data_IF_374845376970
#
_entry.id   IF_374845376970
#
_cell.length_a   1.000
_cell.length_b   1.000
_cell.length_c   1.000
_cell.angle_alpha   90.00
_cell.angle_beta   90.00
_cell.angle_gamma   90.00
#
_symmetry.space_group_name_H-M   'P 1'
#
loop_
_entity.id
_entity.type
_entity.pdbx_description
1 polymer ?
#
# COMPACT_ATOMS: atom_id res chain seq x y z
N UNK A 1 1.12 5.55 -3.69
CA UNK A 1 -0.02 5.01 -4.06
C UNK A 1 -0.85 5.80 -5.75
N UNK A 2 -0.11 6.88 -5.89
CA UNK A 2 -1.03 7.73 -7.10
C UNK A 2 -0.36 8.57 -7.44
N UNK A 3 0.95 8.12 -7.83
CA UNK A 3 1.78 8.45 -9.24
C UNK A 3 1.97 6.77 -10.13
N UNK A 4 1.72 7.64 -11.16
CA UNK A 4 1.37 7.18 -12.73
C UNK A 4 3.11 6.77 -12.64
N UNK A 5 2.82 5.24 -13.13
CA UNK A 5 3.94 4.41 -14.02
C UNK A 5 4.14 5.08 -15.41
N UNK A 6 4.97 4.55 -16.12
CA UNK A 6 5.25 5.10 -17.50
C UNK A 6 4.13 5.30 -18.69
N UNK A 7 3.38 4.12 -18.43
CA UNK A 7 2.10 4.14 -19.01
C UNK A 7 0.84 4.93 -18.10
N UNK A 8 1.64 6.08 -17.43
CA UNK A 8 0.16 6.74 -16.78
C UNK A 8 -0.78 6.62 -16.09
N UNK A 9 -0.65 4.97 -15.94
CA UNK A 9 -1.26 3.89 -14.65
C UNK A 9 -0.73 4.66 -12.96
N UNK A 10 -1.82 5.09 -12.22
CA UNK A 10 -1.05 4.85 -10.63
C UNK A 10 -1.08 3.71 -10.11
N UNK A 11 -0.43 3.27 -9.06
CA UNK A 11 -0.14 1.76 -8.38
C UNK A 11 -1.72 1.30 -7.95
N UNK A 12 -2.12 2.26 -7.60
CA UNK A 12 -4.00 1.81 -7.56
C UNK A 12 -4.38 1.37 -8.84
N UNK A 13 -4.49 1.44 -9.44
CA UNK A 13 -5.30 1.38 -10.90
C UNK A 13 -4.11 -0.24 -11.37
N UNK A 14 -2.58 -0.22 -11.51
CA UNK A 14 -2.06 -1.68 -11.55
C UNK A 14 -2.28 -2.58 -10.64
N UNK A 15 -3.06 -1.76 -9.17
CA UNK A 15 -3.67 -3.36 -8.33
C UNK A 15 -4.14 -3.47 -8.61
N UNK A 16 -5.41 -2.96 -9.38
CA UNK A 16 -6.54 -3.98 -9.65
C UNK A 16 -6.70 -4.11 -11.00
N UNK A 17 -5.67 -4.01 -12.07
CA UNK A 17 -5.50 -4.06 -13.11
C UNK A 17 -5.03 -5.81 -13.06
N UNK A 18 -3.65 -5.64 -11.88
CA UNK A 18 -3.31 -7.19 -11.90
C UNK A 18 -4.40 -8.19 -11.53
N UNK A 19 -5.25 -7.75 -11.06
CA UNK A 19 -6.31 -8.82 -10.52
C UNK A 19 -7.47 -9.06 -11.29
N UNK A 20 -7.50 -8.77 -12.58
CA UNK A 20 -8.51 -9.21 -13.72
C UNK A 20 -8.35 -10.36 -14.33
N UNK A 21 -9.76 -10.70 -14.58
CA UNK A 21 -10.18 -12.24 -14.95
C UNK A 21 -9.88 -13.19 -13.70
N UNK A 22 -9.56 -12.64 -12.45
CA UNK A 22 -9.81 -14.02 -11.38
C UNK A 22 -11.25 -14.12 -10.91
N UNK A 23 -12.01 -13.78 -11.66
CA UNK A 23 -13.45 -13.69 -11.13
C UNK A 23 -13.93 -12.88 -9.49
N UNK A 24 -13.27 -11.84 -9.34
CA UNK A 24 -13.63 -11.25 -8.13
C UNK A 24 -15.07 -11.09 -8.18
N UNK A 25 -15.68 -11.03 -6.53
CA UNK A 25 -16.55 -10.65 -6.86
C UNK A 25 -16.90 -8.44 -6.08
N UNK A 26 -17.45 -7.98 -4.42
CA UNK A 26 -17.45 -6.70 -4.41
C UNK A 26 -16.08 -6.74 -4.13
N UNK A 27 -15.55 -5.73 -5.05
CA UNK A 27 -14.39 -4.65 -4.74
C UNK A 27 -14.62 -3.83 -3.25
N UNK A 28 -14.00 -3.80 -2.83
CA UNK A 28 -13.68 -2.58 -1.54
C UNK A 28 -12.80 -1.63 -1.37
N UNK A 29 -12.57 -0.28 -2.04
CA UNK A 29 -11.39 0.45 -1.52
C UNK A 29 -11.42 1.40 -0.09
N UNK A 30 -10.62 1.11 0.80
CA UNK A 30 -10.64 1.81 2.12
C UNK A 30 -9.60 2.91 1.92
N UNK A 31 -10.05 3.94 2.66
CA UNK A 31 -8.63 5.38 1.81
C UNK A 31 -8.97 6.02 3.27
N UNK A 32 -8.14 6.72 2.85
CA UNK A 32 -8.70 8.09 3.80
C UNK A 32 -9.45 9.24 3.29
N UNK A 33 -10.39 9.84 4.18
CA UNK A 33 -11.80 10.72 3.50
C UNK A 33 -10.54 11.80 2.75
N UNK A 34 -9.63 12.68 2.99
CA UNK A 34 -9.09 13.50 2.51
C UNK A 34 -8.32 13.31 0.94
N UNK A 35 -8.44 11.85 0.75
CA UNK A 35 -7.97 11.25 -0.72
C UNK A 35 -9.39 10.60 -1.60
N UNK A 36 -10.16 11.08 -1.00
CA UNK A 36 -11.78 10.39 -1.92
C UNK A 36 -11.88 10.53 -3.26
N UNK A 37 -11.46 11.92 -3.84
CA UNK A 37 -11.35 12.47 -4.95
C UNK A 37 -11.00 12.09 -5.80
N UNK A 38 -9.62 12.19 -4.90
CA UNK A 38 -8.56 11.35 -6.04
C UNK A 38 -8.42 9.82 -6.16
N UNK A 39 -9.20 9.16 -4.92
CA UNK A 39 -9.49 7.53 -5.06
C UNK A 39 -10.62 7.21 -6.23
N UNK A 40 -11.88 8.03 -5.83
CA UNK A 40 -12.89 7.81 -6.80
C UNK A 40 -12.41 8.53 -8.67
N UNK A 41 -11.22 8.71 -8.62
CA UNK A 41 -11.28 9.46 -10.46
C UNK A 41 -10.37 8.75 -10.62
N UNK A 42 -9.41 8.04 -10.07
CA UNK A 42 -8.36 6.54 -10.25
C UNK A 42 -9.60 5.52 -10.62
N UNK A 43 -10.56 5.61 -10.14
CA UNK A 43 -11.14 4.54 -9.87
C UNK A 43 -12.29 4.31 -11.32
N UNK A 44 -12.35 5.87 -11.64
CA UNK A 44 -13.46 5.98 -12.96
C UNK A 44 -12.83 6.12 -14.12
N UNK A 45 -11.47 6.56 -14.31
CA UNK A 45 -10.42 6.56 -15.42
C UNK A 45 -10.20 5.01 -15.64
N UNK A 46 -10.23 4.21 -14.95
CA UNK A 46 -9.70 3.03 -15.05
C UNK A 46 -10.64 1.63 -14.94
N UNK A 47 -12.28 2.44 -15.16
CA UNK A 47 -13.60 1.87 -14.81
C UNK A 47 -13.29 0.25 -14.01
N UNK A 48 -12.58 0.55 -12.91
CA UNK A 48 -12.44 0.03 -11.51
C UNK A 48 -14.42 0.14 -10.86
N UNK A 49 -14.94 -0.81 -10.76
CA UNK A 49 -16.41 -0.74 -9.26
C UNK A 49 -15.75 -1.01 -8.37
N UNK A 50 -15.92 -0.26 -7.54
CA UNK A 50 -15.83 -0.57 -5.80
C UNK A 50 -16.44 0.42 -5.01
N UNK A 51 -16.80 -0.51 -3.96
CA UNK A 51 -17.43 0.44 -2.99
C UNK A 51 -16.10 1.56 -2.23
N UNK A 52 -15.80 2.40 -1.97
CA UNK A 52 -15.26 3.45 -1.32
C UNK A 52 -15.53 4.20 0.04
N UNK A 53 -14.79 3.37 0.93
CA UNK A 53 -14.68 3.44 2.10
C UNK A 53 -14.04 4.84 2.55
N UNK A 54 -14.14 5.73 3.44
CA UNK A 54 -13.43 6.49 3.41
C UNK A 54 -13.37 6.70 5.41
N UNK A 55 -12.12 6.50 6.12
CA UNK A 55 -12.01 6.48 7.30
C UNK A 55 -11.28 7.78 7.43
N UNK A 56 -11.86 8.67 8.77
CA UNK A 56 -11.62 10.05 8.87
C UNK A 56 -10.12 10.58 9.30
N UNK A 57 -9.70 9.33 9.70
CA UNK A 57 -8.48 9.67 10.11
C UNK A 57 -7.49 8.34 9.88
N UNK A 58 -6.76 8.11 9.50
CA UNK A 58 -5.67 6.70 9.48
C UNK A 58 -5.69 5.59 10.74
N UNK A 59 -5.95 4.51 11.07
CA UNK A 59 -6.21 3.77 12.27
C UNK A 59 -4.99 2.55 12.16
N UNK A 60 -4.13 2.41 11.30
CA UNK A 60 -3.20 0.89 10.32
C UNK A 60 -4.45 -0.53 10.22
N UNK A 61 -4.05 -0.86 9.62
CA UNK A 61 -4.48 -1.61 8.29
C UNK A 61 -5.59 -2.54 9.22
N UNK A 62 -5.32 -3.16 10.71
CA UNK A 62 -6.71 -3.96 11.61
C UNK A 62 -8.22 -3.17 11.22
N UNK A 63 -8.15 -2.10 11.73
CA UNK A 63 -9.63 -1.75 11.89
C UNK A 63 -10.14 -1.99 10.12
N UNK A 64 -9.75 -1.17 9.44
CA UNK A 64 -10.09 -1.41 8.12
C UNK A 64 -10.39 -2.82 6.96
N UNK A 65 -9.53 -3.67 7.68
CA UNK A 65 -9.89 -5.20 7.30
C UNK A 65 -10.92 -5.67 8.09
N UNK A 66 -10.63 -5.27 9.21
CA UNK A 66 -12.06 -5.94 10.08
C UNK A 66 -13.42 -5.46 9.94
N UNK A 67 -13.73 -4.55 9.16
CA UNK A 67 -14.72 -3.51 8.52
C UNK A 67 -15.31 -4.03 7.33
N UNK A 68 -14.03 -4.56 6.54
CA UNK A 68 -14.31 -4.80 5.22
C UNK A 68 -15.05 -6.07 5.64
N UNK A 69 -14.66 -7.38 6.46
CA UNK A 69 -14.93 -8.44 6.54
C UNK A 69 -16.42 -8.51 7.20
N UNK A 70 -16.59 -7.62 7.86
CA UNK A 70 -17.78 -6.89 8.30
C UNK A 70 -19.71 -6.84 7.02
N UNK A 71 -18.87 -5.88 6.63
CA UNK A 71 -19.50 -5.79 5.51
C UNK A 71 -19.82 -6.78 4.66
N UNK A 72 -18.61 -7.30 4.28
CA UNK A 72 -19.24 -9.05 3.57
C UNK A 72 -20.21 -9.61 3.74
N UNK A 73 -19.79 -9.59 5.41
CA UNK A 73 -21.00 -10.81 5.78
C UNK A 73 -22.19 -10.55 6.47
N UNK A 74 -22.47 -8.86 6.16
CA UNK A 74 -23.62 -8.24 6.24
C UNK A 74 -24.43 -8.21 4.61
N UNK A 75 -23.69 -8.67 4.05
CA UNK A 75 -23.84 -8.70 2.17
C UNK A 75 -24.10 -10.04 1.71
N UNK A 76 -24.19 -11.35 3.15
CA UNK A 76 -23.56 -12.74 3.13
C UNK A 76 -23.40 -13.25 2.16
N UNK A 77 -21.51 -12.54 2.20
CA UNK A 77 -20.40 -13.39 1.36
C UNK A 77 -19.66 -13.82 2.27
N UNK A 78 -19.30 -14.56 2.39
CA UNK A 78 -18.14 -15.40 3.49
C UNK A 78 -17.23 -16.22 2.03
N UNK A 79 -17.06 -15.80 0.87
CA UNK A 79 -16.19 -16.15 0.46
C UNK A 79 -14.78 -15.56 0.89
N UNK A 80 -13.29 -16.46 0.69
CA UNK A 80 -11.94 -15.62 0.58
C UNK A 80 -12.04 -14.52 0.51
N UNK A 81 -11.63 -13.32 1.12
CA UNK A 81 -11.59 -11.92 1.01
C UNK A 81 -9.68 -11.95 0.38
N UNK A 82 -9.86 -11.28 -0.69
CA UNK A 82 -8.16 -10.80 -0.80
C UNK A 82 -7.43 -9.17 -0.35
N UNK A 83 -6.88 -9.22 0.66
CA UNK A 83 -6.81 -8.36 1.11
C UNK A 83 -5.09 -7.64 0.77
N UNK A 84 -4.92 -6.15 -0.16
CA UNK A 84 -3.89 -5.86 -0.76
C UNK A 84 -3.76 -4.59 -0.38
N UNK A 85 -2.83 -4.03 -0.29
CA UNK A 85 -2.28 -2.10 -0.36
C UNK A 85 -2.08 -2.38 -1.87
N UNK A 86 -2.03 -1.33 -1.68
CA UNK A 86 -2.57 -0.21 -2.93
C UNK A 86 -1.25 -0.07 -3.61
N UNK A 87 -0.10 0.04 -3.07
CA UNK A 87 1.23 0.48 -3.43
C UNK A 87 2.49 -0.27 -3.40
N UNK A 88 2.05 -1.53 -3.41
CA UNK A 88 3.12 -2.96 -3.85
C UNK A 88 2.87 -3.03 -5.48
N UNK A 89 4.53 -3.39 -5.73
CA UNK A 89 4.79 -3.65 -7.15
C UNK A 89 4.93 -4.95 -6.87
N UNK A 90 4.57 -5.29 -8.25
CA UNK A 90 4.40 -6.83 -8.58
C UNK A 90 5.04 -7.25 -9.73
N UNK A 91 6.38 -7.63 -10.52
CA UNK A 91 6.77 -7.57 -12.04
C UNK A 91 5.93 -8.48 -12.49
N UNK A 92 5.47 -9.97 -11.43
CA UNK A 92 5.66 -11.17 -12.59
C UNK A 92 3.76 -11.22 -12.29
N UNK A 93 2.89 -10.84 -13.01
CA UNK A 93 1.28 -10.79 -12.50
C UNK A 93 1.24 -12.42 -12.61
N UNK A 94 1.17 -12.79 -13.51
CA UNK A 94 1.14 -14.14 -13.93
C UNK A 94 1.17 -15.33 -12.91
N UNK A 95 2.80 -15.55 -12.65
CA UNK A 95 2.79 -16.19 -11.45
C UNK A 95 1.94 -15.42 -9.97
N UNK A 96 2.16 -14.36 -9.81
CA UNK A 96 1.52 -14.02 -9.11
C UNK A 96 -0.53 -14.48 -8.79
N UNK A 97 -0.93 -14.63 -10.07
CA UNK A 97 -2.49 -14.92 -10.35
C UNK A 97 -2.06 -16.40 -9.75
N UNK A 98 -1.22 -17.21 -10.09
CA UNK A 98 -1.31 -18.36 -10.03
C UNK A 98 -1.26 -19.08 -8.56
N UNK A 99 -0.09 -18.09 -7.80
CA UNK A 99 -0.36 -18.39 -6.31
C UNK A 99 -1.66 -17.99 -5.40
N UNK A 100 -2.11 -16.76 -5.93
CA UNK A 100 -3.45 -16.59 -5.49
C UNK A 100 -4.23 -17.61 -5.47
N UNK A 101 -4.51 -18.31 -6.33
CA UNK A 101 -5.83 -19.69 -6.50
C UNK A 101 -5.24 -20.57 -5.36
N UNK A 102 -3.89 -21.26 -4.90
CA UNK A 102 -3.44 -22.14 -4.21
C UNK A 102 -3.99 -21.22 -2.72
N UNK A 103 -3.32 -20.23 -2.75
CA UNK A 103 -3.92 -19.43 -1.19
C UNK A 103 -5.56 -19.62 -1.17
N UNK A 104 -6.06 -19.19 -2.83
CA UNK A 104 -7.80 -19.16 -1.89
C UNK A 104 -7.85 -20.55 -1.47
N UNK A 105 -7.72 -21.56 -2.35
CA UNK A 105 -8.20 -22.79 -1.23
C UNK A 105 -7.88 -23.35 0.05
N UNK A 106 -7.16 -22.83 0.48
CA UNK A 106 -6.00 -22.66 2.09
C UNK A 106 -7.17 -22.24 2.52
N UNK A 107 -7.60 -21.03 2.06
CA UNK A 107 -8.60 -19.69 2.74
C UNK A 107 -9.82 -20.31 2.76
N UNK A 108 -10.24 -21.57 1.75
CA UNK A 108 -11.83 -22.22 1.84
C UNK A 108 -11.39 -23.03 3.10
N UNK A 109 -10.62 -23.83 3.32
CA UNK A 109 -10.27 -24.79 4.01
C UNK A 109 -10.95 -23.50 5.84
N UNK A 110 -10.33 -22.49 6.03
CA UNK A 110 -10.28 -22.11 7.29
C UNK A 110 -8.86 -21.43 7.68
N UNK A 111 -7.63 -21.61 7.05
CA UNK A 111 -6.90 -21.00 7.08
C UNK A 111 -6.80 -19.28 6.85
N UNK A 112 -5.93 -18.61 7.77
CA UNK A 112 -5.50 -17.43 7.04
C UNK A 112 -3.87 -17.40 7.06
N UNK A 113 -4.25 -17.12 5.58
CA UNK A 113 -3.55 -17.20 4.62
C UNK A 113 -2.55 -16.02 3.83
N UNK A 114 -1.32 -15.52 4.31
CA UNK A 114 -0.14 -15.14 4.04
C UNK A 114 0.86 -15.20 2.73
N UNK A 115 0.96 -13.92 1.99
CA UNK A 115 2.42 -13.96 1.21
C UNK A 115 3.43 -14.07 1.53
N UNK A 116 4.27 -15.10 1.26
CA UNK A 116 5.84 -14.80 1.77
C UNK A 116 6.68 -14.78 0.86
N UNK A 117 7.74 -13.59 1.34
CA UNK A 117 8.68 -13.40 -0.36
C UNK A 117 10.17 -14.16 0.63
N UNK A 118 11.07 -14.40 -0.56
CA UNK A 118 12.29 -15.14 0.54
C UNK A 118 12.93 -13.78 0.40
N UNK A 119 14.10 -13.87 1.70
CA UNK A 119 14.42 -12.50 2.10
C UNK A 119 15.90 -12.59 1.25
N UNK A 120 16.09 -11.76 0.49
CA UNK A 120 17.56 -11.20 -0.18
C UNK A 120 18.24 -10.52 0.39
N UNK A 121 18.06 -9.70 1.53
CA UNK A 121 18.87 -8.68 2.82
C UNK A 121 18.27 -8.71 3.72
N UNK A 122 19.07 -8.37 4.55
CA UNK A 122 18.51 -7.92 6.00
C UNK A 122 17.88 -6.75 6.46
N UNK A 123 16.01 -7.31 6.23
CA UNK A 123 15.38 -6.09 6.08
C UNK A 123 14.90 -5.28 7.38
N UNK A 124 15.03 -4.69 7.92
CA UNK A 124 14.57 -3.93 9.42
C UNK A 124 13.33 -3.21 9.27
N UNK A 125 12.33 -2.67 7.70
CA UNK A 125 11.45 -2.47 7.16
C UNK A 125 10.22 -3.40 7.37
N UNK A 126 10.46 -4.61 7.29
CA UNK A 126 9.49 -5.72 6.64
C UNK A 126 9.03 -6.68 8.40
N UNK A 127 8.02 -7.72 7.93
CA UNK A 127 7.62 -8.50 9.18
C UNK A 127 8.63 -9.86 8.36
N UNK A 128 8.94 -10.36 9.51
CA UNK A 128 9.30 -11.74 9.21
C UNK A 128 8.42 -13.09 9.46
N UNK A 129 8.64 -14.07 8.95
CA UNK A 129 7.20 -14.95 9.11
C UNK A 129 8.36 -16.39 9.27
N UNK A 130 8.40 -17.04 10.38
CA UNK A 130 8.96 -17.99 10.90
C UNK A 130 8.25 -19.65 10.11
N UNK A 131 9.21 -20.65 9.07
CA UNK A 131 8.09 -21.05 8.56
C UNK A 131 8.56 -22.48 9.67
N UNK A 132 7.12 -23.39 9.27
CA UNK A 132 6.84 -24.52 10.55
C UNK A 132 6.90 -25.67 9.45
N UNK A 133 5.75 -26.60 9.98
CA UNK A 133 5.45 -27.95 8.79
C UNK A 133 5.49 -27.24 7.78
N UNK A 134 5.88 -28.46 6.45
CA UNK A 134 5.44 -28.13 5.27
C UNK A 134 4.07 -28.72 4.99
N UNK A 135 3.10 -28.03 4.30
CA UNK A 135 1.95 -28.33 3.62
C UNK A 135 1.99 -28.11 2.53
N UNK A 136 1.06 -28.60 0.95
CA UNK A 136 1.26 -29.07 0.17
C UNK A 136 1.94 -27.81 -0.48
N UNK A 137 1.24 -26.54 -0.37
CA UNK A 137 1.39 -25.12 -1.21
C UNK A 137 2.24 -24.62 -0.47
N UNK A 138 2.37 -24.61 1.06
CA UNK A 138 3.34 -23.65 1.92
C UNK A 138 3.91 -24.39 2.94
N UNK A 139 3.94 -23.83 4.63
CA UNK A 139 4.43 -23.73 5.53
C UNK A 139 2.88 -23.07 6.57
N UNK A 140 3.11 -24.17 7.72
CA UNK A 140 2.60 -23.27 8.86
C UNK A 140 3.22 -22.01 9.46
N UNK A 141 2.65 -21.23 9.93
CA UNK A 141 3.30 -19.91 10.56
C UNK A 141 3.98 -20.75 12.09
N UNK A 142 5.14 -20.97 12.04
CA UNK A 142 5.41 -20.89 13.70
C UNK A 142 5.34 -19.77 14.73
N UNK A 143 6.09 -18.51 14.03
CA UNK A 143 6.19 -17.46 14.75
C UNK A 143 6.10 -16.43 13.60
N UNK A 144 5.90 -14.74 14.16
CA UNK A 144 5.79 -13.83 13.15
C UNK A 144 6.20 -12.60 14.10
N UNK A 145 7.67 -11.60 13.60
CA UNK A 145 8.23 -11.04 14.07
C UNK A 145 8.12 -9.42 13.00
N UNK A 146 6.87 -8.90 13.49
CA UNK A 146 7.03 -7.08 13.04
C UNK A 146 8.43 -6.63 13.28
N UNK A 147 9.21 -5.73 12.27
CA UNK A 147 10.33 -4.98 11.87
C UNK A 147 11.16 -5.27 12.79
N UNK A 148 11.78 -6.42 12.84
CA UNK A 148 13.11 -6.41 14.10
C UNK A 148 14.48 -5.59 13.56
N UNK A 149 15.44 -5.96 15.01
CA UNK A 149 16.18 -5.06 14.93
C UNK A 149 17.26 -5.73 13.82
N UNK A 150 18.09 -4.92 13.13
CA UNK A 150 19.24 -5.49 12.33
C UNK A 150 19.74 -6.63 12.77
N UNK A 151 20.58 -6.62 13.82
CA UNK A 151 20.90 -8.09 14.34
C UNK A 151 20.11 -9.17 14.03
N UNK A 152 18.80 -9.50 14.81
CA UNK A 152 17.82 -10.05 14.32
C UNK A 152 17.53 -10.18 13.18
N UNK A 153 17.54 -9.42 12.19
CA UNK A 153 17.33 -9.78 11.01
C UNK A 153 18.26 -10.50 9.89
N UNK A 154 19.65 -10.26 10.42
CA UNK A 154 20.55 -11.05 10.16
C UNK A 154 20.63 -12.01 10.04
N UNK A 155 20.26 -12.80 11.14
CA UNK A 155 20.10 -13.91 11.93
C UNK A 155 18.96 -14.79 11.24
N UNK A 156 18.22 -14.19 11.14
CA UNK A 156 16.64 -15.14 10.59
C UNK A 156 17.59 -15.09 8.80
N UNK A 157 18.03 -13.96 7.84
CA UNK A 157 18.48 -14.67 6.91
C UNK A 157 19.32 -15.63 6.69
N UNK A 158 20.18 -15.92 7.90
CA UNK A 158 21.32 -17.08 7.97
C UNK A 158 20.69 -18.32 8.25
N UNK A 159 19.58 -18.06 8.81
CA UNK A 159 18.91 -19.71 9.25
C UNK A 159 17.98 -20.32 8.46
N UNK A 160 17.63 -19.73 7.10
CA UNK A 160 16.58 -19.68 5.83
C UNK A 160 15.22 -20.46 6.16
N UNK A 161 14.84 -20.17 7.10
CA UNK A 161 13.59 -20.35 7.23
C UNK A 161 12.59 -20.02 7.93
N UNK A 162 13.11 -18.08 7.10
CA UNK A 162 11.90 -17.17 6.96
C UNK A 162 11.67 -16.51 5.91
N UNK A 163 10.55 -15.97 5.73
CA UNK A 163 9.97 -15.30 4.84
C UNK A 163 9.71 -13.95 5.30
N UNK A 164 9.72 -12.55 4.14
CA UNK A 164 9.23 -11.78 5.06
C UNK A 164 7.62 -11.74 4.46
N UNK A 165 7.01 -10.93 5.45
CA UNK A 165 5.54 -11.01 5.20
C UNK A 165 5.21 -9.40 4.28
N UNK A 166 4.59 -10.10 2.79
CA UNK A 166 4.42 -8.86 1.96
C UNK A 166 2.93 -8.35 2.15
N UNK A 167 2.24 -8.54 3.44
CA UNK A 167 1.11 -7.39 4.23
C UNK A 167 -0.43 -8.38 3.03
N UNK A 168 0.14 -9.03 2.08
CA UNK A 168 -1.04 -10.11 1.33
C UNK A 168 -1.51 -10.93 2.06
N UNK A 169 -2.99 -10.65 2.45
CA UNK A 169 -3.45 -11.61 2.76
C UNK A 169 -5.01 -12.15 1.99
N UNK A 170 -5.19 -13.49 2.33
CA UNK A 170 -6.52 -14.66 1.85
C UNK A 170 -7.00 -15.15 3.26
N UNK A 171 -8.40 -14.47 3.41
CA UNK A 171 -8.93 -15.41 4.42
C UNK A 171 -10.99 -15.00 4.34
N UNK A 172 -11.35 -16.18 4.92
CA UNK A 172 -12.88 -15.98 5.16
C UNK A 172 -13.23 -14.84 6.24
N UNK A 173 -13.86 -13.94 5.71
CA UNK A 173 -14.56 -13.33 6.33
C UNK A 173 -15.23 -13.68 7.96
N UNK A 174 -16.05 -15.05 7.61
CA UNK A 174 -16.33 -15.37 9.29
C UNK A 174 -14.85 -15.77 10.09
N UNK A 175 -13.99 -15.98 9.59
CA UNK A 175 -12.69 -17.07 10.15
C UNK A 175 -12.06 -15.49 10.93
N UNK A 176 -11.68 -14.61 9.63
CA UNK A 176 -10.88 -12.90 10.70
C UNK A 176 -12.04 -12.55 11.59
N UNK A 177 -12.95 -12.28 11.58
CA UNK A 177 -14.13 -12.11 13.08
C UNK A 177 -13.94 -12.88 14.32
N UNK A 178 -13.69 -14.26 13.94
CA UNK A 178 -13.27 -14.92 14.80
C UNK A 178 -12.09 -14.98 15.60
N UNK A 179 -11.09 -14.94 15.08
CA UNK A 179 -9.92 -14.73 15.45
C UNK A 179 -9.55 -13.04 16.14
N UNK A 180 -10.46 -12.53 15.52
CA UNK A 180 -10.56 -10.44 15.94
C UNK A 180 -11.44 -11.00 17.29
N UNK A 181 -12.20 -11.85 17.55
CA UNK A 181 -13.25 -12.15 18.71
C UNK A 181 -12.14 -12.43 19.75
N UNK A 182 -11.16 -13.50 19.15
CA UNK A 182 -10.32 -14.06 20.20
C UNK A 182 -9.37 -13.42 20.67
N UNK A 183 -8.70 -12.40 19.92
CA UNK A 183 -7.24 -11.67 19.78
C UNK A 183 -7.23 -10.15 20.31
N UNK A 184 -8.52 -9.41 19.80
CA UNK A 184 -8.92 -7.62 19.72
C UNK A 184 -10.31 -7.80 19.65
N UNK A 185 -10.83 -8.11 20.60
CA UNK A 185 -12.40 -7.92 20.77
C UNK A 185 -12.93 -6.82 21.35
N UNK A 186 -11.81 -6.18 21.84
CA UNK A 186 -12.41 -4.27 22.22
C UNK A 186 -12.60 -4.16 20.29
N UNK A 187 -11.18 -4.17 20.00
CA UNK A 187 -11.55 -3.18 18.62
C UNK A 187 -12.41 -3.91 17.86
N UNK A 188 -12.90 -5.11 17.37
CA UNK A 188 -13.52 -6.06 16.86
C UNK A 188 -14.99 -4.93 17.23
N UNK A 189 -15.52 -4.67 18.96
CA UNK A 189 -16.36 -4.45 19.23
C UNK A 189 -16.54 -2.82 18.70
N UNK A 190 -15.59 -1.94 18.74
CA UNK A 190 -15.47 -0.57 18.34
C UNK A 190 -15.57 -0.78 16.53
N UNK A 191 -15.13 -1.80 16.03
CA UNK A 191 -15.35 -1.75 14.46
C UNK A 191 -17.23 -1.93 14.13
N UNK A 192 -17.59 -2.90 15.00
CA UNK A 192 -19.00 -2.90 14.75
C UNK A 192 -19.83 -1.80 15.26
N UNK A 193 -19.72 -1.39 15.94
CA UNK A 193 -19.91 0.20 16.17
C UNK A 193 -19.73 1.40 15.46
N UNK A 194 -18.38 1.55 14.70
CA UNK A 194 -17.99 2.14 13.29
C UNK A 194 -19.39 1.78 12.10
N UNK A 195 -18.92 0.59 11.73
CA UNK A 195 -19.81 0.12 10.89
C UNK A 195 -20.89 0.38 10.95
N UNK A 196 -21.89 0.00 12.21
CA UNK A 196 -23.28 0.18 12.07
C UNK A 196 -24.04 2.01 11.92
N UNK A 197 -23.11 2.43 12.11
CA UNK A 197 -23.48 4.23 12.36
C UNK A 197 -22.53 5.13 10.75
N UNK A 198 -22.53 3.62 9.87
CA UNK A 198 -21.87 4.85 8.25
C UNK A 198 -22.83 5.53 7.57
N UNK A 199 -22.69 6.41 6.72
CA UNK A 199 -23.57 6.85 6.00
C UNK A 199 -22.65 6.63 4.65
N UNK A 200 -24.00 7.04 3.82
CA UNK A 200 -24.06 7.08 2.29
C UNK A 200 -24.12 8.20 1.75
N UNK A 201 -22.95 8.29 1.13
CA UNK A 201 -22.58 9.82 0.45
C UNK A 201 -22.30 10.18 -0.77
N UNK A 202 -23.26 9.78 -1.93
CA UNK A 202 -22.94 9.56 -3.13
C UNK A 202 -22.24 8.18 -3.09
N UNK A 203 -20.91 8.15 -3.95
CA UNK A 203 -20.25 7.12 -3.83
C UNK A 203 -19.37 6.55 -3.23
N UNK A 204 -19.78 7.46 -1.84
CA UNK A 204 -18.73 6.98 -0.40
C UNK A 204 -19.67 6.65 0.40
N UNK A 205 -19.05 5.88 1.21
CA UNK A 205 -19.05 4.95 2.62
C UNK A 205 -18.33 5.57 3.66
N UNK A 206 -19.05 6.44 4.21
CA UNK A 206 -18.57 7.32 5.09
C UNK A 206 -18.48 6.85 6.58
N UNK A 207 -17.31 6.20 7.64
CA UNK A 207 -17.09 5.55 8.75
C UNK A 207 -17.60 7.11 9.54
N UNK A 208 -17.96 7.06 11.02
CA UNK A 208 -18.66 7.86 12.13
C UNK A 208 -17.15 8.20 12.68
N UNK A 209 -17.13 9.33 12.68
CA UNK A 209 -15.89 10.22 13.19
C UNK A 209 -15.38 9.76 14.88
N UNK A 210 -16.65 10.16 15.36
CA UNK A 210 -17.09 9.28 17.27
C UNK A 210 -16.38 8.12 17.33
N UNK A 211 -17.33 7.30 16.50
CA UNK A 211 -16.87 5.61 17.28
C UNK A 211 -15.87 5.04 16.26
N UNK A 212 -15.24 5.76 14.90
CA UNK A 212 -13.77 5.25 14.31
C UNK A 212 -12.72 5.91 15.34
N UNK A 213 -12.78 6.81 16.15
CA UNK A 213 -11.50 7.25 17.09
C UNK A 213 -11.77 6.14 18.18
N UNK A 214 -12.58 5.37 18.56
CA UNK A 214 -12.61 4.41 19.75
C UNK A 214 -11.74 2.99 19.03
N UNK A 215 -11.58 2.92 17.54
CA UNK A 215 -10.75 2.00 17.33
C UNK A 215 -8.94 1.94 17.46
N UNK A 216 -8.44 1.13 17.72
CA UNK A 216 -7.42 1.04 18.02
C UNK A 216 -6.54 1.24 17.05
N UNK A 217 -5.46 2.11 16.63
CA UNK A 217 -4.44 2.23 15.68
C UNK A 217 -3.50 1.12 15.36
N UNK A 218 -3.88 -0.01 14.98
CA UNK A 218 -3.17 -1.11 15.16
C UNK A 218 -3.29 -1.98 13.81
N UNK A 219 -1.93 -2.38 13.67
CA UNK A 219 -1.85 -3.27 12.33
C UNK A 219 -2.46 -4.85 12.41
N UNK A 220 -2.75 -5.41 11.27
CA UNK A 220 -3.54 -6.52 11.24
C UNK A 220 -2.36 -8.01 12.03
N UNK A 221 -1.16 -7.54 11.40
CA UNK A 221 -0.25 -8.51 11.51
C UNK A 221 0.24 -8.01 13.40
N UNK A 222 0.19 -7.36 14.00
CA UNK A 222 0.39 -7.22 15.57
C UNK A 222 -1.15 -7.99 16.07
N UNK A 223 -2.48 -7.32 15.57
CA UNK A 223 -3.73 -7.29 16.07
C UNK A 223 -4.05 -9.06 16.22
N UNK A 224 -3.71 -9.41 15.30
CA UNK A 224 -4.30 -11.21 15.10
C UNK A 224 -2.65 -11.84 14.50
N UNK A 225 -1.92 -11.84 13.41
CA UNK A 225 -1.20 -12.39 12.57
C UNK A 225 -0.15 -12.96 13.86
N UNK A 226 0.61 -12.32 14.89
CA UNK A 226 1.14 -13.05 15.76
C UNK A 226 0.87 -13.63 16.60
N UNK A 227 -0.39 -13.68 16.84
CA UNK A 227 -1.22 -14.77 17.89
C UNK A 227 -2.38 -15.71 17.42
N UNK A 228 -2.49 -15.71 16.18
CA UNK A 228 -3.41 -16.63 15.51
C UNK A 228 -2.50 -18.10 15.48
N UNK A 229 -3.16 -19.51 15.40
CA UNK A 229 -2.53 -20.66 15.17
C UNK A 229 -3.00 -21.70 13.98
N UNK A 230 -4.40 -20.45 13.07
CA UNK A 230 -4.75 -20.55 11.30
C UNK A 230 -3.88 -20.00 10.62
N UNK A 231 -2.80 -19.54 11.01
CA UNK A 231 -1.57 -18.56 9.89
C UNK A 231 -0.87 -20.10 9.00
N UNK A 232 -1.09 -19.58 7.57
CA UNK A 232 -0.24 -20.46 6.77
C UNK A 232 0.35 -19.27 5.93
N UNK A 233 1.97 -19.61 5.70
CA UNK A 233 2.06 -19.12 4.62
C UNK A 233 2.88 -19.51 3.16
N UNK A 234 2.37 -18.84 1.87
CA UNK A 234 2.04 -19.16 0.55
C UNK A 234 3.21 -18.75 0.09
N UNK A 235 4.81 -19.73 -0.01
CA UNK A 235 5.63 -18.47 -0.79
C UNK A 235 5.33 -18.14 -2.36
N UNK A 236 6.04 -17.14 -2.45
CA UNK A 236 5.77 -16.49 -4.04
C UNK A 236 7.07 -15.69 -4.20
N UNK A 237 7.46 -16.31 -5.68
CA UNK A 237 8.10 -15.23 -6.34
C UNK A 237 7.66 -14.37 -7.54
N UNK A 238 7.30 -13.36 -7.30
CA UNK A 238 7.10 -12.73 -8.14
C UNK A 238 7.45 -11.29 -8.44
N UNK A 239 8.36 -11.05 -8.03
CA UNK A 239 9.43 -9.87 -8.27
C UNK A 239 8.42 -8.60 -7.24
N UNK A 240 7.91 -8.95 -5.83
CA UNK A 240 7.53 -8.13 -4.87
C UNK A 240 8.34 -7.30 -4.58
N UNK A 241 7.52 -6.32 -4.61
CA UNK A 241 8.09 -4.76 -3.91
C UNK A 241 7.44 -3.61 -3.22
N UNK A 242 7.36 -3.45 -1.65
CA UNK A 242 6.83 -2.56 -0.98
C UNK A 242 6.53 -1.41 -1.66
N UNK A 243 7.91 -0.75 -2.83
CA UNK A 243 7.91 0.49 -3.08
C UNK A 243 8.08 1.69 -2.09
N UNK A 244 8.23 0.95 -0.69
CA UNK A 244 9.02 2.14 0.35
C UNK A 244 9.68 3.04 0.34
N UNK A 245 10.64 3.14 -0.46
CA UNK A 245 11.85 3.99 -0.67
C UNK A 245 12.37 4.63 -2.19
N UNK A 246 13.02 5.05 -2.72
CA UNK A 246 13.48 5.59 -3.68
C UNK A 246 14.30 4.47 -4.02
N UNK A 247 15.40 3.79 -3.64
CA UNK A 247 16.07 2.69 -3.64
C UNK A 247 15.37 1.47 -4.30
N UNK A 248 13.83 1.00 -3.76
CA UNK A 248 12.91 0.48 -4.05
C UNK A 248 12.72 0.61 -5.63
N UNK A 249 12.09 1.74 -5.86
CA UNK A 249 11.62 2.48 -7.00
C UNK A 249 12.40 2.77 -7.70
N UNK A 250 13.86 2.40 -8.09
CA UNK A 250 15.06 2.08 -8.87
C UNK A 250 14.63 0.83 -8.96
N UNK A 251 14.91 0.31 -8.18
CA UNK A 251 15.14 -1.05 -8.60
C UNK A 251 13.72 -1.71 -9.29
N UNK A 252 12.76 -1.38 -8.86
CA UNK A 252 11.48 -1.73 -9.67
C UNK A 252 11.45 -1.62 -10.96
N UNK A 253 11.94 -0.23 -11.83
CA UNK A 253 11.74 0.47 -12.95
C UNK A 253 12.97 -0.03 -13.20
N UNK A 254 12.58 -0.06 -14.86
CA UNK A 254 13.31 -0.08 -16.53
C UNK A 254 14.41 0.78 -16.15
N UNK A 255 15.80 0.14 -16.25
CA UNK A 255 16.99 1.07 -16.44
C UNK A 255 17.27 0.93 -17.69
N UNK A 256 17.98 2.51 -17.79
CA UNK A 256 19.22 2.72 -18.93
C UNK A 256 20.20 1.89 -19.21
N UNK A 257 20.83 2.02 -20.57
CA UNK A 257 22.51 0.89 -19.72
C UNK A 257 23.23 1.97 -18.85
N UNK A 258 23.47 2.54 -18.53
CA UNK A 258 24.06 3.31 -17.60
C UNK A 258 23.55 3.00 -15.88
N UNK A 259 22.11 2.18 -16.07
CA UNK A 259 21.85 1.55 -14.91
C UNK A 259 20.99 3.22 -14.30
N UNK A 260 20.20 3.95 -14.88
CA UNK A 260 19.68 5.21 -14.63
C UNK A 260 18.59 4.76 -14.76
N UNK A 261 17.16 5.25 -14.33
CA UNK A 261 16.27 5.49 -14.29
C UNK A 261 15.76 6.54 -14.42
N UNK A 262 15.10 7.31 -15.56
CA UNK A 262 14.37 8.68 -15.83
C UNK A 262 13.22 8.94 -16.29
N UNK A 263 12.23 9.65 -15.45
CA UNK A 263 11.17 9.79 -15.50
C UNK A 263 10.61 11.14 -16.05
N UNK A 264 9.68 11.35 -16.83
CA UNK A 264 9.36 12.76 -17.33
C UNK A 264 10.46 13.42 -18.39
N UNK A 265 10.59 14.82 -17.94
CA UNK A 265 11.64 15.36 -18.51
C UNK A 265 12.86 15.51 -18.01
N UNK A 266 13.85 14.52 -18.26
CA UNK A 266 15.35 14.05 -17.41
C UNK A 266 15.90 13.79 -18.55
N UNK A 267 17.15 14.32 -18.55
CA UNK A 267 18.41 14.09 -18.72
C UNK A 267 19.33 13.55 -18.34
N UNK A 268 20.81 12.48 -18.73
CA UNK A 268 21.88 11.94 -18.12
C UNK A 268 22.62 11.96 -18.79
N UNK A 269 23.91 12.91 -18.05
CA UNK A 269 25.04 12.68 -18.92
C UNK A 269 26.50 12.42 -18.21
N UNK A 270 26.98 11.35 -18.92
CA UNK A 270 28.06 10.70 -17.71
C UNK A 270 28.19 10.84 -16.49
N UNK A 271 26.48 10.12 -15.65
CA UNK A 271 26.06 9.75 -15.09
C UNK A 271 24.92 8.10 -14.87
N UNK A 272 25.47 7.26 -13.41
CA UNK A 272 25.08 6.46 -13.25
C UNK A 272 24.65 5.84 -12.16
N UNK A 273 23.56 4.92 -12.36
CA UNK A 273 22.95 4.32 -10.80
C UNK A 273 21.96 5.31 -10.19
N UNK A 274 21.54 6.12 -11.19
CA UNK A 274 20.76 7.33 -10.28
C UNK A 274 19.23 6.83 -10.60
N UNK A 275 18.05 7.32 -9.88
CA UNK A 275 16.89 7.58 -10.04
C UNK A 275 16.63 9.25 -10.42
N UNK A 276 15.77 9.87 -11.59
CA UNK A 276 15.10 10.87 -11.81
C UNK A 276 13.94 10.82 -12.15
N UNK A 277 13.31 11.95 -11.47
CA UNK A 277 11.73 11.89 -11.65
C UNK A 277 11.42 13.18 -11.79
N UNK A 278 11.12 13.80 -12.84
CA UNK A 278 10.67 15.23 -13.41
C UNK A 278 9.29 15.65 -13.54
N UNK A 279 8.29 16.08 -12.81
CA UNK A 279 7.60 16.02 -12.95
C UNK A 279 6.77 17.45 -13.68
N UNK A 280 7.22 18.68 -13.75
CA UNK A 280 7.19 19.90 -14.20
C UNK A 280 8.57 20.03 -14.98
N UNK A 281 9.50 20.11 -14.66
CA UNK A 281 10.68 21.03 -15.20
C UNK A 281 11.86 20.14 -15.56
N UNK A 282 12.26 20.50 -17.00
CA UNK A 282 13.52 19.84 -17.01
C UNK A 282 14.00 19.36 -15.74
N UNK A 283 14.80 18.42 -15.72
CA UNK A 283 16.00 17.80 -14.67
C UNK A 283 17.39 17.30 -15.65
N UNK A 284 18.24 18.40 -15.50
CA UNK A 284 19.67 17.52 -15.98
C UNK A 284 20.45 16.91 -15.04
N UNK A 285 21.09 15.72 -14.86
CA UNK A 285 22.09 15.47 -13.97
C UNK A 285 23.39 15.48 -15.09
N UNK A 286 24.15 15.71 -14.47
CA UNK A 286 25.86 15.62 -14.94
C UNK A 286 26.87 14.70 -13.98
N UNK A 287 27.75 13.85 -14.04
CA UNK A 287 28.81 13.42 -13.79
C UNK A 287 28.35 12.74 -12.45
N UNK A 288 27.02 12.44 -11.96
CA UNK A 288 27.05 11.86 -10.85
C UNK A 288 26.40 10.50 -10.65
N UNK A 289 26.68 9.61 -9.34
CA UNK A 289 26.11 8.19 -9.70
C UNK A 289 25.36 8.06 -7.95
N UNK A 290 24.47 7.27 -8.02
CA UNK A 290 23.69 6.46 -7.10
C UNK A 290 22.44 7.83 -6.67
N UNK A 291 21.93 8.80 -7.08
CA UNK A 291 21.40 9.66 -6.52
C UNK A 291 20.04 9.13 -7.03
N UNK A 292 18.58 9.79 -5.75
CA UNK A 292 17.43 10.14 -6.31
C UNK A 292 17.59 11.81 -6.31
N UNK A 293 17.13 11.88 -7.58
CA UNK A 293 16.38 13.49 -7.70
C UNK A 293 14.97 13.43 -8.29
N UNK A 294 14.05 13.99 -7.14
CA UNK A 294 13.24 13.86 -7.42
C UNK A 294 12.29 15.48 -7.76
N UNK A 295 11.80 15.97 -8.74
CA UNK A 295 11.55 17.22 -9.02
C UNK A 295 9.77 17.00 -8.94
N UNK A 296 9.23 18.12 -7.98
CA UNK A 296 8.11 18.02 -8.17
C UNK A 296 7.16 19.69 -8.54
N UNK A 297 6.30 19.54 -8.18
CA UNK A 297 5.46 21.74 -8.94
C UNK A 297 6.48 22.15 -7.34
N UNK A 298 6.36 21.58 -6.40
CA UNK A 298 6.91 22.60 -5.01
C UNK A 298 8.37 22.15 -3.88
N UNK A 299 8.94 21.36 -4.97
CA UNK A 299 10.30 20.54 -4.19
C UNK A 299 10.91 20.13 -5.10
N UNK A 300 12.13 20.02 -4.98
CA UNK A 300 13.01 19.11 -5.60
C UNK A 300 13.96 18.55 -4.18
N UNK A 301 14.10 17.55 -4.31
CA UNK A 301 14.84 16.44 -3.32
C UNK A 301 15.83 15.61 -3.99
N UNK A 302 16.89 15.87 -3.25
CA UNK A 302 18.53 15.32 -3.98
C UNK A 302 18.81 14.29 -3.06
N UNK A 303 18.79 13.39 -3.30
CA UNK A 303 19.47 12.35 -1.83
C UNK A 303 20.42 10.89 -2.11
N UNK A 304 21.36 10.66 -1.75
CA UNK A 304 21.59 9.11 -2.06
C UNK A 304 20.82 8.03 -1.98
N UNK A 305 20.80 7.30 -3.21
CA UNK A 305 19.67 6.10 -3.32
C UNK A 305 19.75 5.31 -1.63
N UNK A 306 20.63 5.25 -1.22
CA UNK A 306 20.49 4.37 0.19
C UNK A 306 20.67 4.83 1.52
N UNK A 307 20.21 6.54 1.19
CA UNK A 307 19.66 7.53 2.70
C UNK A 307 18.43 7.67 1.96
N UNK A 308 17.69 7.21 1.36
CA UNK A 308 16.53 7.57 0.69
C UNK A 308 15.26 7.33 2.02
N UNK A 309 15.59 6.20 3.06
CA UNK A 309 15.13 6.19 4.14
C UNK A 309 14.71 7.43 4.71
N UNK A 310 15.84 7.94 5.20
CA UNK A 310 16.10 8.90 6.29
C UNK A 310 15.40 10.16 5.36
N UNK A 311 14.40 9.97 4.28
CA UNK A 311 14.02 11.45 3.55
C UNK A 311 12.30 11.34 4.93
N UNK A 312 12.18 10.76 5.34
CA UNK A 312 10.51 10.86 6.55
C UNK A 312 11.36 11.65 7.65
N UNK A 313 12.87 11.78 7.79
CA UNK A 313 12.84 12.10 9.23
C UNK A 313 13.50 13.53 8.73
N UNK A 314 14.05 13.84 7.17
CA UNK A 314 14.00 15.42 6.87
C UNK A 314 12.75 16.04 7.00
N UNK A 315 11.34 15.24 6.39
CA UNK A 315 10.18 15.80 6.63
C UNK A 315 9.50 16.27 7.70
N UNK A 316 10.34 15.25 8.72
CA UNK A 316 9.38 15.11 10.03
C UNK A 316 9.85 16.57 10.74
N UNK A 317 11.29 16.25 10.72
CA UNK A 317 12.15 17.21 11.48
C UNK A 317 12.47 18.90 10.78
N UNK A 318 12.25 18.59 9.48
CA UNK A 318 12.78 20.31 8.94
C UNK A 318 11.53 20.58 8.10
N UNK A 319 10.87 20.21 7.95
CA UNK A 319 9.56 20.56 6.74
C UNK A 319 8.24 20.94 7.72
N UNK A 320 8.40 20.77 9.31
CA UNK A 320 7.06 20.72 9.78
C UNK A 320 6.46 22.76 9.61
N UNK A 321 4.93 22.59 9.73
CA UNK A 321 4.98 24.17 8.87
C UNK A 321 4.70 24.28 7.64
N UNK A 322 5.51 23.53 6.77
CA UNK A 322 5.18 23.92 5.48
C UNK A 322 3.93 22.84 5.21
N UNK A 323 2.85 23.92 5.13
CA UNK A 323 1.77 22.94 4.83
C UNK A 323 1.53 22.81 3.17
N UNK A 324 2.31 23.33 2.38
CA UNK A 324 2.29 23.73 0.91
C UNK A 324 3.43 22.26 0.44
N UNK A 325 4.03 21.78 1.27
CA UNK A 325 4.49 20.71 1.10
C UNK A 325 4.20 19.47 1.56
N UNK A 326 3.12 19.06 2.34
CA UNK A 326 2.24 18.42 2.81
C UNK A 326 0.75 18.18 2.08
N UNK A 327 0.22 19.64 1.65
CA UNK A 327 -1.04 19.13 0.85
C UNK A 327 -0.65 19.60 -0.45
N UNK A 328 -1.08 18.24 -1.54
CA UNK A 328 -0.96 18.35 -2.88
C UNK A 328 -1.68 19.60 -3.55
N UNK A 329 -1.17 20.73 -4.29
CA UNK A 329 -1.60 21.88 -5.11
C UNK A 329 -2.74 21.21 -5.84
N UNK A 330 -2.70 20.35 -6.40
CA UNK A 330 -3.72 20.02 -7.16
C UNK A 330 -5.05 19.03 -6.20
N UNK A 331 -6.49 19.73 -6.07
CA UNK A 331 -7.46 19.35 -5.52
C UNK A 331 -8.29 18.83 -6.29
N UNK A 332 -8.92 17.37 -6.51
CA UNK A 332 -9.71 16.75 -7.26
C UNK A 332 -11.15 16.99 -6.20
N UNK A 333 -12.59 17.49 -7.44
CA UNK A 333 -13.55 17.20 -7.27
C UNK A 333 -14.29 16.91 -8.12
N UNK A 334 -15.85 16.27 -7.70
CA UNK A 334 -17.10 15.43 -8.56
C UNK A 334 -16.44 16.50 -9.93
N UNK A 335 -16.96 17.76 -10.16
CA UNK A 335 -16.66 18.22 -11.52
C UNK A 335 -15.17 18.23 -12.03
N UNK A 336 -14.12 18.10 -11.60
CA UNK A 336 -12.56 18.18 -11.94
C UNK A 336 -11.83 18.42 -11.05
N UNK A 337 -11.22 19.04 -11.53
CA UNK A 337 -10.00 19.77 -10.34
C UNK A 337 -9.33 21.35 -10.30
N UNK A 338 -8.89 21.13 -9.01
CA UNK A 338 -8.28 22.82 -9.07
C UNK A 338 -6.96 22.68 -8.69
N UNK A 339 -6.45 23.47 -9.30
CA UNK A 339 -4.97 23.63 -8.75
C UNK A 339 -4.63 25.47 -8.46
N UNK A 340 -3.42 25.15 -7.23
CA UNK A 340 -3.09 26.20 -6.67
C UNK A 340 -1.70 27.32 -7.07
N UNK A 341 -2.07 27.83 -8.27
CA UNK A 341 -0.99 28.62 -9.35
C UNK A 341 -0.05 29.55 -8.67
N UNK A 342 -0.83 30.11 -7.84
CA UNK A 342 -0.21 31.16 -6.73
C UNK A 342 -1.25 31.93 -5.84
N UNK A 343 -0.39 32.43 -4.57
CA UNK A 343 -1.00 32.46 -3.50
C UNK A 343 0.08 33.49 -2.65
N UNK A 344 -0.77 34.77 -1.84
CA UNK A 344 -0.17 35.72 -1.41
C UNK A 344 -1.28 36.03 -0.43
N UNK A 345 -0.76 36.94 0.88
CA UNK A 345 -1.37 37.48 1.93
C UNK A 345 -3.09 37.77 1.76
N UNK A 346 -3.28 38.33 0.59
CA UNK A 346 -4.49 38.89 -0.21
C UNK A 346 -5.29 38.07 -1.49
N UNK A 347 -4.69 37.34 -1.54
CA UNK A 347 -5.21 36.80 -2.60
C UNK A 347 -4.67 35.00 -2.82
N UNK A 348 -5.24 34.68 -3.93
CA UNK A 348 -5.27 32.91 -4.46
C UNK A 348 -5.39 33.14 -6.09
N UNK A 349 -4.64 32.35 -7.05
CA UNK A 349 -4.62 32.31 -8.43
C UNK A 349 -4.43 30.36 -8.12
N UNK A 350 -6.34 30.58 -9.01
CA UNK A 350 -6.50 28.56 -9.12
C UNK A 350 -6.77 28.14 -10.44
N UNK A 351 -5.67 27.33 -10.74
CA UNK A 351 -6.27 26.97 -12.47
C UNK A 351 -7.54 25.86 -12.00
N UNK A 352 -8.28 26.02 -12.73
CA UNK A 352 -9.57 24.85 -12.82
C UNK A 352 -9.63 24.19 -13.90
N UNK A 353 -9.62 23.15 -13.43
CA UNK A 353 -10.36 22.01 -14.73
C UNK A 353 -11.52 21.07 -14.58
N UNK A 354 -12.51 21.37 -15.07
CA UNK A 354 -13.80 20.66 -15.48
C UNK A 354 -13.53 19.84 -16.18
N UNK A 355 -13.83 18.23 -15.76
CA UNK A 355 -14.20 17.21 -16.30
C UNK A 355 -15.58 17.39 -17.46
N UNK A 356 -15.31 16.97 -18.65
CA UNK A 356 -16.50 17.01 -19.41
C UNK A 356 -17.76 16.31 -18.86
#
# INVERSE_FOLDING_TARGET
QLVGNEHGHTMLQQTFARLSGLGLGLSQLVCNQEHRFLAAEQCRAANITAEIVLEPFGRNTAPAVILAALRLIEARSDEPMLVLSADHDIADEDGFRTVLNSAHELAVLGSLVTLGIEPSFACTGYGYISCGANIDVGFEVNGFVEKPDETTAKDYLKQGNYLWNSGIFIVRPSVLIEEAALHCAELLHNCRLADKSVTKDLDFIRLPEQEFSECEGISLDYAIMEHTHKAVVVPVDCGWSDVGDFQALWKANKKNDESNVLKGDAVALNSQNCLVKASNRLVAILGVEGLAVIETKDAVLVAPLDQAQQVKDLVKEHLHGRSELINQNEVYRPWGSYDSVDSGPNYQVKRITVNP
#
